data_IF_899278618140
#
_entry.id   IF_899278618140
#
_cell.length_a   1.000
_cell.length_b   1.000
_cell.length_c   1.000
_cell.angle_alpha   90.00
_cell.angle_beta   90.00
_cell.angle_gamma   90.00
#
_symmetry.space_group_name_H-M   'P 1'
#
loop_
_entity.id
_entity.type
_entity.pdbx_description
1 polymer ?
#
# COMPACT_ATOMS: atom_id res chain seq x y z
N UNK A 1 3.23 -28.22 -65.83
CA UNK A 1 3.93 -28.03 -64.36
C UNK A 1 5.19 -27.30 -64.65
N UNK A 2 5.22 -25.63 -64.55
CA UNK A 2 6.15 -25.05 -64.49
C UNK A 2 7.23 -25.05 -63.68
N UNK A 3 8.30 -25.62 -64.04
CA UNK A 3 9.48 -25.44 -62.70
C UNK A 3 9.94 -24.17 -63.07
N UNK A 4 10.24 -23.18 -61.46
CA UNK A 4 11.01 -22.39 -60.99
C UNK A 4 12.28 -22.06 -61.63
N UNK A 5 13.21 -21.85 -61.91
CA UNK A 5 14.65 -21.66 -61.65
C UNK A 5 14.89 -21.57 -61.22
N UNK A 6 15.87 -22.26 -60.87
CA UNK A 6 16.83 -22.28 -59.38
C UNK A 6 17.13 -20.43 -59.09
N UNK A 7 17.64 -20.05 -60.17
CA UNK A 7 17.96 -18.35 -60.01
C UNK A 7 16.48 -17.97 -59.13
N UNK A 8 15.70 -17.90 -59.59
CA UNK A 8 14.21 -17.32 -59.15
C UNK A 8 14.14 -17.76 -57.24
N UNK A 9 14.24 -19.05 -57.12
CA UNK A 9 14.33 -19.60 -55.68
C UNK A 9 15.06 -18.78 -54.90
N UNK A 10 16.41 -18.81 -55.52
CA UNK A 10 17.70 -18.06 -54.60
C UNK A 10 17.18 -16.71 -54.18
N UNK A 11 17.16 -16.09 -55.63
CA UNK A 11 16.47 -14.42 -55.34
C UNK A 11 15.72 -14.34 -54.34
N UNK A 12 14.49 -14.92 -54.30
CA UNK A 12 13.16 -15.14 -53.27
C UNK A 12 13.69 -15.00 -51.67
N UNK A 13 14.91 -16.15 -51.68
CA UNK A 13 15.05 -16.27 -50.68
C UNK A 13 15.83 -14.99 -50.11
N UNK A 14 16.78 -14.78 -50.68
CA UNK A 14 17.60 -13.89 -50.68
C UNK A 14 17.17 -12.70 -50.26
N UNK A 15 16.31 -11.82 -50.68
CA UNK A 15 14.98 -10.91 -50.37
C UNK A 15 13.97 -10.66 -48.95
N UNK A 16 13.75 -12.68 -49.06
CA UNK A 16 12.94 -12.94 -47.46
C UNK A 16 13.80 -12.82 -46.33
N UNK A 17 15.45 -12.88 -46.38
CA UNK A 17 16.30 -12.71 -45.61
C UNK A 17 16.65 -11.61 -45.49
N UNK A 18 16.77 -10.38 -46.48
CA UNK A 18 17.01 -9.18 -45.86
C UNK A 18 15.70 -8.68 -44.89
N UNK A 19 14.56 -8.30 -45.63
CA UNK A 19 13.23 -8.56 -45.09
C UNK A 19 13.52 -8.87 -43.43
N UNK A 20 13.57 -10.12 -43.33
CA UNK A 20 13.65 -10.82 -41.48
C UNK A 20 14.75 -9.59 -40.83
N UNK A 21 15.82 -9.66 -41.47
CA UNK A 21 16.78 -8.83 -40.87
C UNK A 21 16.62 -7.16 -40.99
N UNK A 22 15.72 -6.41 -41.73
CA UNK A 22 15.30 -5.38 -41.37
C UNK A 22 14.11 -5.22 -40.49
N UNK A 23 13.68 -6.70 -40.12
CA UNK A 23 12.20 -6.79 -39.28
C UNK A 23 13.07 -6.56 -37.80
N UNK A 24 14.24 -7.34 -37.70
CA UNK A 24 14.94 -7.82 -36.20
C UNK A 24 16.09 -6.68 -35.88
N UNK A 25 16.30 -5.82 -37.04
CA UNK A 25 16.30 -4.62 -36.78
C UNK A 25 15.87 -3.66 -36.02
N UNK A 26 14.21 -3.32 -36.36
CA UNK A 26 13.22 -3.06 -35.73
C UNK A 26 13.35 -2.93 -34.42
N UNK A 27 12.93 -4.26 -34.05
CA UNK A 27 12.52 -4.80 -32.86
C UNK A 27 14.02 -4.53 -31.99
N UNK A 28 15.21 -4.28 -32.00
CA UNK A 28 16.60 -4.39 -31.61
C UNK A 28 16.38 -2.99 -31.25
N UNK A 29 16.20 -2.24 -31.85
CA UNK A 29 15.64 -0.87 -31.70
C UNK A 29 14.60 -0.35 -30.82
N UNK A 30 13.52 -0.99 -30.14
CA UNK A 30 13.06 -0.93 -29.23
C UNK A 30 13.61 -1.53 -27.69
N UNK A 31 14.45 -2.06 -27.89
CA UNK A 31 15.26 -2.55 -26.03
C UNK A 31 15.71 -1.36 -25.66
N UNK A 32 16.81 -0.33 -26.99
CA UNK A 32 17.38 0.94 -25.30
C UNK A 32 16.52 2.04 -25.03
N UNK A 33 15.17 1.76 -25.45
CA UNK A 33 14.08 2.85 -25.52
C UNK A 33 13.41 2.35 -24.08
N UNK A 34 12.79 1.02 -23.99
CA UNK A 34 12.39 0.24 -23.15
C UNK A 34 13.49 0.49 -21.37
N UNK A 35 14.59 0.20 -21.90
CA UNK A 35 15.80 -0.17 -20.90
C UNK A 35 15.57 1.53 -20.34
N UNK A 36 15.47 2.58 -21.35
CA UNK A 36 15.73 3.93 -20.62
C UNK A 36 14.42 4.40 -19.95
N UNK A 37 13.38 4.22 -20.36
CA UNK A 37 11.84 4.31 -19.57
C UNK A 37 11.95 3.32 -18.16
N UNK A 38 12.18 2.06 -18.29
CA UNK A 38 12.62 1.91 -16.98
C UNK A 38 13.53 2.10 -16.00
N UNK A 39 14.73 2.47 -16.79
CA UNK A 39 15.64 3.71 -15.52
C UNK A 39 14.96 4.46 -15.11
N UNK A 40 14.33 5.35 -16.09
CA UNK A 40 13.70 6.59 -15.41
C UNK A 40 12.95 6.00 -14.43
N UNK A 41 11.83 5.08 -14.96
CA UNK A 41 10.91 4.63 -13.14
C UNK A 41 11.59 4.53 -12.32
N UNK A 42 12.00 3.89 -12.52
CA UNK A 42 13.72 3.29 -11.33
C UNK A 42 14.08 4.59 -10.46
N UNK A 43 14.66 5.68 -10.80
CA UNK A 43 15.09 7.11 -10.58
C UNK A 43 14.18 7.24 -10.05
N UNK A 44 12.74 7.55 -10.25
CA UNK A 44 11.54 8.39 -9.67
C UNK A 44 11.00 7.79 -8.31
N UNK A 45 10.81 6.58 -8.69
CA UNK A 45 10.62 5.69 -7.56
C UNK A 45 11.79 5.58 -6.41
N UNK A 46 12.82 5.46 -6.89
CA UNK A 46 14.23 5.83 -5.82
C UNK A 46 14.33 7.31 -5.14
N UNK A 47 14.07 8.29 -6.19
CA UNK A 47 14.36 9.98 -5.26
C UNK A 47 12.39 9.88 -4.52
N UNK A 48 11.29 8.90 -4.73
CA UNK A 48 10.18 9.26 -3.89
C UNK A 48 10.74 8.58 -2.60
N UNK A 49 11.17 7.10 -2.48
CA UNK A 49 11.60 6.79 -1.74
C UNK A 49 12.51 7.56 -0.81
N UNK A 50 13.93 8.08 -1.11
CA UNK A 50 14.28 9.04 -0.23
C UNK A 50 13.83 10.39 0.44
N UNK A 51 12.98 10.73 -0.44
CA UNK A 51 11.77 11.91 -0.01
C UNK A 51 10.52 11.32 1.51
N UNK A 52 10.39 10.20 1.13
CA UNK A 52 9.62 9.88 2.66
C UNK A 52 10.41 9.20 3.69
N UNK A 53 11.90 8.75 3.43
CA UNK A 53 12.48 8.52 4.69
C UNK A 53 12.86 9.71 5.35
N UNK A 54 13.35 10.92 4.52
CA UNK A 54 14.13 12.05 5.00
C UNK A 54 12.79 12.57 5.81
N UNK A 55 11.33 12.47 4.82
CA UNK A 55 10.15 13.10 6.35
C UNK A 55 10.10 12.29 7.46
N UNK A 56 10.21 11.02 7.66
CA UNK A 56 10.53 10.14 8.87
C UNK A 56 11.13 10.23 9.82
N UNK A 57 12.52 10.91 8.97
CA UNK A 57 13.64 11.86 10.09
C UNK A 57 13.16 13.00 10.59
N UNK A 58 12.17 13.29 9.67
CA UNK A 58 12.11 15.14 10.31
C UNK A 58 11.15 15.23 11.63
N UNK A 59 10.26 14.11 11.23
CA UNK A 59 9.32 13.70 11.88
C UNK A 59 9.27 13.28 13.63
N UNK A 60 10.95 12.63 13.35
CA UNK A 60 11.50 11.86 14.13
C UNK A 60 12.51 13.14 15.16
N UNK A 61 12.66 13.82 14.54
CA UNK A 61 13.47 15.22 15.44
C UNK A 61 12.73 16.29 15.86
N UNK A 62 11.16 16.45 15.14
CA UNK A 62 10.73 17.48 15.69
C UNK A 62 10.09 16.63 16.93
N UNK A 63 9.46 15.56 17.09
CA UNK A 63 9.20 14.51 18.33
C UNK A 63 10.27 15.20 19.70
N UNK A 64 11.59 14.71 18.88
CA UNK A 64 13.12 15.10 19.93
C UNK A 64 12.62 16.36 20.73
N UNK A 65 12.11 17.80 19.88
CA UNK A 65 12.40 19.51 20.97
C UNK A 65 11.37 18.89 21.45
N UNK A 66 10.05 18.61 21.95
CA UNK A 66 8.76 18.73 22.16
C UNK A 66 8.59 17.74 23.76
N UNK A 67 9.92 16.42 23.50
CA UNK A 67 9.77 15.97 24.59
C UNK A 67 11.30 16.06 25.50
N UNK A 68 11.95 16.68 24.95
CA UNK A 68 13.50 17.08 25.94
C UNK A 68 12.43 17.70 27.25
N UNK A 69 11.88 16.92 28.42
CA UNK A 69 12.50 16.85 29.74
C UNK A 69 12.37 15.58 30.35
N UNK A 70 13.63 15.38 29.95
CA UNK A 70 14.19 14.29 30.59
C UNK A 70 14.01 12.59 30.86
N UNK A 71 14.68 12.91 29.27
CA UNK A 71 14.71 10.99 29.10
C UNK A 71 16.26 10.95 29.03
N UNK A 72 16.98 10.92 30.47
CA UNK A 72 18.21 10.57 30.55
C UNK A 72 18.21 10.32 32.08
N UNK A 73 18.31 9.31 32.08
CA UNK A 73 18.63 8.75 33.76
C UNK A 73 17.00 7.44 34.37
N UNK A 74 17.38 6.21 34.14
CA UNK A 74 16.42 5.18 35.17
C UNK A 74 16.41 5.48 36.69
N UNK A 75 15.91 6.69 36.80
CA UNK A 75 15.18 7.02 38.09
C UNK A 75 14.15 5.69 38.45
N UNK A 76 14.25 5.25 39.66
CA UNK A 76 12.82 4.13 39.93
C UNK A 76 12.29 5.15 40.12
N UNK A 77 11.19 5.92 39.59
CA UNK A 77 10.12 6.55 40.01
C UNK A 77 9.59 5.83 40.41
N UNK A 78 8.82 5.92 41.72
CA UNK A 78 7.67 5.01 42.50
C UNK A 78 6.26 6.19 41.75
N UNK A 79 5.86 5.26 40.71
CA UNK A 79 4.78 6.12 40.44
C UNK A 79 3.44 6.02 41.80
N UNK A 80 2.33 6.80 41.96
CA UNK A 80 1.92 6.63 42.67
C UNK A 80 0.48 5.29 42.03
N UNK A 81 0.27 4.85 43.06
CA UNK A 81 -0.76 4.18 42.89
C UNK A 81 -1.75 4.33 42.10
N UNK A 82 -2.01 4.05 40.70
CA UNK A 82 -3.41 4.68 40.27
C UNK A 82 -4.23 3.97 40.34
N UNK A 83 -5.08 3.78 41.17
CA UNK A 83 -6.15 2.90 41.08
C UNK A 83 -7.24 3.89 40.26
N UNK A 84 -6.83 2.53 38.71
CA UNK A 84 -7.47 2.66 37.44
C UNK A 84 -9.52 2.46 37.88
N UNK A 85 -10.23 3.51 38.10
CA UNK A 85 -11.89 3.11 38.17
C UNK A 85 -11.64 2.23 37.42
N UNK A 86 -12.21 1.13 37.55
CA UNK A 86 -12.59 0.12 36.23
C UNK A 86 -13.87 0.64 35.75
N UNK A 87 -13.52 0.94 34.37
CA UNK A 87 -14.30 1.22 33.69
C UNK A 87 -14.93 0.13 33.24
N UNK A 88 -16.15 -0.40 33.69
CA UNK A 88 -17.13 -1.89 33.25
C UNK A 88 -17.50 -0.97 31.80
N UNK A 89 -16.61 -1.50 30.74
CA UNK A 89 -17.23 -1.36 29.34
C UNK A 89 -18.41 -1.38 28.82
N UNK A 90 -19.24 -0.97 29.32
CA UNK A 90 -20.60 -1.00 28.73
C UNK A 90 -20.61 0.45 27.71
N UNK A 91 -20.56 0.01 27.03
CA UNK A 91 -21.25 0.64 25.77
C UNK A 91 -22.03 2.33 25.37
N UNK A 92 -20.87 2.92 26.11
CA UNK A 92 -21.26 4.63 26.07
C UNK A 92 -21.35 5.07 24.51
N UNK A 93 -20.80 4.49 23.81
CA UNK A 93 -20.82 4.97 22.27
C UNK A 93 -22.01 4.25 21.41
N UNK A 94 -22.52 2.89 22.36
CA UNK A 94 -24.35 2.88 21.79
C UNK A 94 -25.09 3.77 21.82
N UNK A 95 -25.21 3.57 23.00
CA UNK A 95 -26.46 5.06 23.66
C UNK A 95 -26.36 6.57 23.23
N UNK A 96 -24.85 6.71 22.74
CA UNK A 96 -24.79 8.45 22.56
C UNK A 96 -25.74 8.61 21.43
N UNK A 97 -26.24 9.60 21.69
CA UNK A 97 -27.56 10.03 20.49
C UNK A 97 -26.87 10.59 19.41
N UNK A 98 -25.96 11.61 20.04
CA UNK A 98 -24.92 12.55 19.07
C UNK A 98 -24.28 12.21 18.31
N UNK A 99 -23.73 11.10 18.08
CA UNK A 99 -22.69 10.23 17.23
C UNK A 99 -24.07 10.08 16.03
N UNK A 100 -23.36 9.84 14.93
CA UNK A 100 -23.97 8.94 13.79
C UNK A 100 -23.57 8.01 13.60
N UNK A 101 -24.49 6.75 13.11
CA UNK A 101 -24.33 5.19 12.99
C UNK A 101 -23.13 4.94 12.68
N UNK A 102 -22.59 5.77 11.42
CA UNK A 102 -20.98 5.27 10.88
C UNK A 102 -20.04 5.78 11.85
N UNK A 103 -19.98 6.87 12.55
CA UNK A 103 -19.05 6.86 13.25
C UNK A 103 -18.93 5.75 14.43
N UNK A 104 -20.06 5.72 14.85
CA UNK A 104 -20.64 4.10 16.02
C UNK A 104 -19.57 2.98 15.52
N UNK A 105 -20.21 2.99 13.80
CA UNK A 105 -19.69 1.81 13.03
C UNK A 105 -17.94 1.32 13.27
N UNK A 106 -17.59 2.62 13.30
CA UNK A 106 -16.06 2.85 12.92
C UNK A 106 -15.45 2.95 14.05
N UNK A 107 -15.97 3.26 15.74
CA UNK A 107 -15.75 2.93 16.95
C UNK A 107 -16.30 1.40 17.29
N UNK A 108 -16.61 0.43 16.78
CA UNK A 108 -17.16 -0.67 16.98
C UNK A 108 -15.57 -1.41 16.37
N UNK A 109 -15.56 -1.30 14.79
CA UNK A 109 -13.93 -1.87 14.61
C UNK A 109 -13.25 -1.69 15.05
N UNK A 110 -12.82 -0.31 15.77
CA UNK A 110 -11.42 -0.33 16.80
C UNK A 110 -11.69 -0.68 17.89
N UNK A 111 -12.56 -0.94 18.37
CA UNK A 111 -12.67 -1.70 19.49
C UNK A 111 -12.46 -3.26 19.64
N UNK A 112 -12.94 -4.06 18.40
CA UNK A 112 -12.67 -5.08 18.28
C UNK A 112 -11.07 -5.84 18.11
N UNK A 113 -10.74 -6.71 18.89
CA UNK A 113 -9.56 -7.33 18.63
C UNK A 113 -9.25 -8.26 17.31
N UNK A 114 -8.06 -7.38 17.05
CA UNK A 114 -7.79 -8.11 15.37
C UNK A 114 -7.59 -9.12 15.12
N UNK A 115 -8.15 -9.63 13.85
CA UNK A 115 -7.90 -11.22 13.94
C UNK A 115 -9.13 -11.97 14.29
N UNK A 116 -9.68 -11.87 15.49
CA UNK A 116 -10.79 -12.29 16.27
C UNK A 116 -11.94 -12.41 14.86
N UNK A 117 -12.61 -13.94 15.39
CA UNK A 117 -13.78 -14.27 15.07
C UNK A 117 -14.95 -13.36 14.63
N UNK A 118 -15.08 -12.46 15.83
CA UNK A 118 -15.89 -11.24 15.23
C UNK A 118 -15.31 -10.21 14.62
N UNK A 119 -14.32 -9.71 14.67
CA UNK A 119 -13.60 -8.62 13.46
C UNK A 119 -13.26 -8.94 12.25
N UNK A 120 -13.50 -10.22 12.39
CA UNK A 120 -13.63 -10.83 10.47
C UNK A 120 -14.87 -10.46 9.99
N UNK A 121 -16.21 -10.91 10.52
CA UNK A 121 -17.28 -10.79 10.03
C UNK A 121 -17.84 -9.47 10.44
N UNK A 122 -17.31 -8.26 11.20
CA UNK A 122 -17.93 -7.27 10.79
C UNK A 122 -17.05 -6.63 9.86
N UNK A 123 -15.36 -6.39 9.26
CA UNK A 123 -14.89 -6.13 8.71
C UNK A 123 -14.99 -6.61 7.51
N UNK A 124 -15.96 -7.35 7.60
CA UNK A 124 -16.33 -7.87 6.15
C UNK A 124 -17.53 -6.80 4.85
N UNK A 125 -18.14 -6.43 6.37
CA UNK A 125 -19.58 -5.37 5.97
C UNK A 125 -19.23 -4.08 5.44
N UNK A 126 -19.80 -3.77 4.86
CA UNK A 126 -19.32 -1.87 4.73
C UNK A 126 -19.54 -1.16 5.48
N UNK A 127 -18.76 -0.26 6.37
CA UNK A 127 -18.91 0.69 7.32
C UNK A 127 -20.04 2.12 6.68
N UNK A 128 -21.15 1.59 6.80
CA UNK A 128 -22.62 2.52 6.26
C UNK A 128 -23.19 1.95 7.85
N UNK A 129 -24.01 3.09 8.14
CA UNK A 129 -24.86 3.62 8.80
C UNK A 129 -26.32 2.46 8.97
N UNK A 130 -26.13 2.10 7.53
CA UNK A 130 -27.25 0.62 7.81
C UNK A 130 -27.18 -0.82 7.83
N UNK A 131 -25.85 -0.63 8.15
CA UNK A 131 -24.86 -1.81 8.14
C UNK A 131 -24.65 -2.01 9.87
N UNK A 132 -24.66 -0.75 10.46
CA UNK A 132 -24.24 -0.56 11.91
C UNK A 132 -25.42 -1.68 12.86
N UNK A 133 -26.38 -1.50 12.67
CA UNK A 133 -27.83 -2.40 13.54
C UNK A 133 -26.81 -3.76 13.25
N UNK A 134 -27.00 -4.68 11.72
CA UNK A 134 -26.80 -5.56 11.69
C UNK A 134 -25.57 -5.98 12.17
N UNK A 135 -24.13 -5.21 12.33
CA UNK A 135 -22.87 -5.77 13.13
C UNK A 135 -23.30 -6.05 14.15
N UNK A 136 -24.30 -5.22 15.14
CA UNK A 136 -24.67 -5.39 16.53
C UNK A 136 -25.46 -6.80 16.79
N UNK A 137 -25.77 -7.37 15.78
CA UNK A 137 -26.77 -8.61 15.22
C UNK A 137 -25.77 -9.55 15.52
N UNK A 138 -24.91 -9.57 15.26
CA UNK A 138 -24.12 -10.80 14.71
C UNK A 138 -23.22 -12.05 15.58
#
# INVERSE_FOLDING_TARGET
MKRKGLRTSFTLCSNKLKEELSRDMMDLKIIPVLRNQLRDKFYRWRRAKTKFQAIAETDLKFCGTALQRDCVESRKLKLPEIELKNFSGEAKIHSDASLPAEDKFQYLVQSLVPGSKAARVVESLPMTAANYPKAMEL
#
